data_IF_378693070238
#
_entry.id   IF_378693070238
#
_cell.length_a   1.000
_cell.length_b   1.000
_cell.length_c   1.000
_cell.angle_alpha   90.00
_cell.angle_beta   90.00
_cell.angle_gamma   90.00
#
_symmetry.space_group_name_H-M   'P 1'
#
loop_
_entity.id
_entity.type
_entity.pdbx_description
1 polymer ?
#
# COMPACT_ATOMS: atom_id res chain seq x y z
N UNK A 1 -5.52 21.67 -10.12
CA UNK A 1 -6.00 21.09 -9.39
C UNK A 1 -5.87 21.88 -7.96
N UNK A 2 -4.28 22.00 -7.68
CA UNK A 2 -3.90 22.69 -6.57
C UNK A 2 -4.00 24.23 -5.87
N UNK A 3 -4.17 24.95 -6.93
CA UNK A 3 -4.40 26.45 -6.67
C UNK A 3 -5.10 26.74 -5.21
N UNK A 4 -5.96 26.16 -5.00
CA UNK A 4 -6.90 26.17 -4.31
C UNK A 4 -6.84 25.62 -2.73
N UNK A 5 -6.06 24.52 -2.53
CA UNK A 5 -5.62 24.33 -1.78
C UNK A 5 -4.52 23.78 -1.05
N UNK A 6 -4.67 24.61 0.56
CA UNK A 6 -4.27 25.55 1.37
C UNK A 6 -2.85 24.87 2.27
N UNK A 7 -3.34 23.75 2.86
CA UNK A 7 -3.09 22.46 3.29
C UNK A 7 -2.80 21.49 3.06
N UNK A 8 -1.77 20.25 3.01
CA UNK A 8 -1.71 19.39 2.99
C UNK A 8 -1.50 18.68 4.41
N UNK A 9 -2.39 17.67 5.15
CA UNK A 9 -1.39 17.06 6.05
C UNK A 9 -1.07 15.58 6.10
N UNK A 10 -0.25 14.74 6.48
CA UNK A 10 -0.24 13.04 6.78
C UNK A 10 -0.22 12.98 7.82
N UNK A 11 -1.04 11.99 8.43
CA UNK A 11 -0.77 10.96 9.92
C UNK A 11 -0.68 9.77 9.99
N UNK A 12 1.03 9.75 10.46
CA UNK A 12 1.37 8.37 10.75
C UNK A 12 0.61 7.76 11.63
N UNK A 13 -0.21 6.97 11.86
CA UNK A 13 -1.47 6.08 12.91
C UNK A 13 -0.91 5.06 13.65
N UNK A 14 -1.10 5.35 14.80
CA UNK A 14 -1.47 3.77 15.79
C UNK A 14 -2.13 4.23 16.73
N UNK A 15 -2.41 3.06 17.69
CA UNK A 15 -3.31 2.91 18.73
C UNK A 15 -3.01 3.45 19.81
N UNK A 16 -1.76 3.48 19.94
CA UNK A 16 -0.74 4.45 20.80
C UNK A 16 -0.76 5.98 20.46
N UNK A 17 -1.20 6.56 21.48
CA UNK A 17 -1.35 7.97 21.34
C UNK A 17 0.11 8.50 20.78
N UNK A 18 1.64 8.38 21.87
CA UNK A 18 3.00 8.81 21.65
C UNK A 18 3.21 7.94 20.16
N UNK A 19 2.98 7.25 19.43
CA UNK A 19 3.75 6.83 18.02
C UNK A 19 2.78 7.45 16.81
N UNK A 20 1.28 8.51 17.26
CA UNK A 20 0.84 9.38 16.13
C UNK A 20 1.36 10.57 15.77
N UNK A 21 2.19 10.67 14.71
CA UNK A 21 2.89 11.60 13.80
C UNK A 21 2.45 12.37 13.10
N UNK A 22 2.66 13.32 12.48
CA UNK A 22 1.69 14.28 11.58
C UNK A 22 2.57 14.67 10.91
N UNK A 23 2.87 15.07 9.40
CA UNK A 23 3.86 16.01 8.69
C UNK A 23 2.92 16.93 8.13
N UNK A 24 3.14 18.37 7.73
CA UNK A 24 1.93 19.40 7.47
C UNK A 24 2.72 20.14 6.48
N UNK A 25 2.17 20.26 5.24
CA UNK A 25 3.13 21.20 4.41
C UNK A 25 1.70 22.55 4.16
N UNK A 26 2.21 23.87 4.31
CA UNK A 26 1.21 24.70 3.56
C UNK A 26 1.61 25.36 1.72
N UNK A 27 0.69 25.83 1.75
CA UNK A 27 0.44 26.47 0.05
C UNK A 27 1.38 27.91 0.20
N UNK A 28 2.44 27.95 -0.75
CA UNK A 28 3.27 29.33 -1.18
C UNK A 28 2.85 29.78 -1.82
N UNK A 29 2.39 30.28 -2.96
CA UNK A 29 2.05 30.26 -4.38
C UNK A 29 1.98 29.26 -5.03
N UNK A 30 3.09 28.86 -6.04
CA UNK A 30 3.43 27.27 -6.61
C UNK A 30 3.52 26.36 -6.30
N UNK A 31 4.46 26.64 -4.91
CA UNK A 31 4.95 25.53 -4.16
C UNK A 31 4.77 25.34 -2.42
N UNK A 32 4.76 24.33 -1.85
CA UNK A 32 4.74 23.61 -0.44
C UNK A 32 5.63 24.08 0.07
N UNK A 33 5.51 24.49 0.95
CA UNK A 33 6.50 24.65 2.75
C UNK A 33 6.24 23.83 3.62
N UNK A 34 7.26 23.04 3.58
CA UNK A 34 6.81 21.59 4.34
C UNK A 34 8.06 21.18 5.71
N UNK A 35 7.01 21.31 6.81
CA UNK A 35 7.22 21.20 8.54
C UNK A 35 7.97 20.18 8.64
N UNK A 36 8.94 20.34 9.79
CA UNK A 36 9.50 19.35 10.87
C UNK A 36 7.76 18.36 11.02
N UNK A 37 8.36 16.70 11.21
CA UNK A 37 6.71 16.29 11.75
C UNK A 37 6.86 16.47 12.90
N UNK A 38 5.80 16.63 13.98
CA UNK A 38 4.67 16.87 15.11
C UNK A 38 3.78 15.69 15.67
N UNK A 39 3.59 15.87 16.95
CA UNK A 39 2.69 14.52 17.12
C UNK A 39 1.13 14.83 17.21
N UNK A 40 0.56 14.27 16.59
CA UNK A 40 -0.92 14.52 16.65
C UNK A 40 -1.76 15.77 17.21
N UNK A 41 -1.55 15.40 17.97
CA UNK A 41 -1.55 15.73 19.93
C UNK A 41 -3.08 15.48 19.92
N UNK A 42 -4.07 16.31 20.22
CA UNK A 42 -5.98 15.91 20.41
C UNK A 42 -6.40 15.64 19.52
N UNK A 43 -7.36 14.89 18.88
CA UNK A 43 -7.68 14.41 18.15
C UNK A 43 -9.23 15.49 17.58
N UNK A 44 -9.98 15.60 19.23
CA UNK A 44 -11.14 16.07 18.91
C UNK A 44 -11.32 17.47 18.07
N UNK A 45 -10.02 18.33 17.81
CA UNK A 45 -10.11 19.60 17.49
C UNK A 45 -9.05 19.31 16.35
N UNK A 46 -8.48 18.27 16.20
CA UNK A 46 -7.59 17.98 14.64
C UNK A 46 -7.85 19.09 13.64
N UNK A 47 -8.84 18.51 13.04
CA UNK A 47 -9.47 19.57 11.79
C UNK A 47 -9.24 20.85 12.21
N UNK A 48 -10.00 21.16 13.17
CA UNK A 48 -10.14 22.64 12.90
C UNK A 48 -9.01 23.42 13.62
N UNK A 49 -7.35 23.13 14.10
CA UNK A 49 -5.97 22.92 14.47
C UNK A 49 -5.92 23.24 12.97
N UNK A 50 -5.43 22.67 12.47
CA UNK A 50 -5.34 21.91 10.32
C UNK A 50 -5.92 23.52 10.04
N UNK A 51 -7.27 23.36 10.26
CA UNK A 51 -8.08 24.79 9.22
C UNK A 51 -7.56 25.65 9.41
N UNK A 52 -7.19 26.08 10.72
CA UNK A 52 -6.46 27.28 11.33
C UNK A 52 -5.29 27.76 10.45
N UNK A 53 -4.50 26.44 10.67
CA UNK A 53 -3.03 26.75 10.02
C UNK A 53 -3.31 26.89 8.04
N UNK A 54 -4.15 26.67 7.61
CA UNK A 54 -4.16 26.93 6.66
C UNK A 54 -4.13 28.06 5.80
N UNK A 55 -4.05 28.60 4.60
CA UNK A 55 -3.55 30.26 4.13
C UNK A 55 -5.17 30.43 3.89
N UNK A 56 -5.32 31.55 4.48
CA UNK A 56 -6.68 32.20 3.56
C UNK A 56 -8.15 31.18 3.80
N UNK A 57 -8.08 30.47 4.54
CA UNK A 57 -9.67 29.88 4.19
C UNK A 57 -9.68 28.46 3.66
N UNK A 58 -8.82 28.15 2.72
CA UNK A 58 -8.40 27.13 1.78
C UNK A 58 -8.51 25.68 2.36
N UNK A 59 -9.14 24.69 1.81
CA UNK A 59 -9.43 23.58 1.60
C UNK A 59 -8.26 22.84 2.29
N UNK A 60 -7.89 21.88 3.11
CA UNK A 60 -7.12 21.10 3.97
C UNK A 60 -7.23 19.56 3.55
N UNK A 61 -6.36 19.13 3.02
CA UNK A 61 -6.33 17.56 2.43
C UNK A 61 -5.60 16.68 3.50
N UNK A 62 -6.32 15.52 4.17
CA UNK A 62 -5.66 15.20 5.27
C UNK A 62 -5.70 13.78 5.06
N UNK A 63 -4.75 12.73 5.33
CA UNK A 63 -4.16 11.33 4.56
C UNK A 63 -4.07 10.67 6.27
N UNK A 64 -4.42 9.50 6.19
CA UNK A 64 -4.04 9.05 7.73
C UNK A 64 -3.96 7.46 7.26
N UNK A 65 -3.04 6.58 7.89
CA UNK A 65 -2.18 5.58 7.42
C UNK A 65 -2.96 4.72 8.89
N UNK A 66 -4.46 4.59 8.07
CA UNK A 66 -4.91 3.64 8.63
C UNK A 66 -6.12 3.26 7.63
N UNK A 67 -6.72 1.54 7.49
CA UNK A 67 -8.01 1.90 6.40
C UNK A 67 -9.31 2.41 6.83
N UNK A 68 -9.76 2.81 5.91
CA UNK A 68 -10.62 3.59 5.31
C UNK A 68 -11.47 2.62 4.22
N UNK A 69 -12.79 2.21 4.51
CA UNK A 69 -13.90 1.20 4.03
C UNK A 69 -13.47 -0.07 4.83
N UNK A 70 -14.56 -0.71 4.12
CA UNK A 70 -14.66 -2.36 4.65
C UNK A 70 -14.65 -3.38 2.88
N UNK A 71 -14.21 -4.47 3.34
CA UNK A 71 -14.61 -5.16 2.19
C UNK A 71 -16.43 -5.08 1.81
N UNK A 72 -16.51 -5.47 -0.05
CA UNK A 72 -17.71 -5.29 -0.21
C UNK A 72 -18.68 -6.74 0.40
N UNK A 73 -17.90 -7.73 0.78
CA UNK A 73 -18.65 -8.80 0.85
C UNK A 73 -19.09 -9.05 2.45
N UNK A 74 -18.61 -7.93 3.31
CA UNK A 74 -19.16 -7.96 4.51
C UNK A 74 -20.36 -6.74 4.18
N UNK A 75 -19.91 -5.80 3.55
CA UNK A 75 -21.07 -4.75 2.70
C UNK A 75 -22.47 -5.32 2.86
N UNK A 76 -22.42 -6.98 2.06
CA UNK A 76 -23.46 -7.81 1.91
C UNK A 76 -24.18 -8.50 2.71
N UNK A 77 -23.54 -8.46 4.07
CA UNK A 77 -23.96 -9.31 4.63
C UNK A 77 -25.25 -8.32 5.99
N UNK A 78 -24.38 -6.96 6.03
CA UNK A 78 -25.65 -5.99 6.31
C UNK A 78 -26.50 -5.44 5.88
N UNK A 79 -27.44 -5.19 6.11
CA UNK A 79 -28.57 -4.20 5.73
C UNK A 79 -28.64 -2.54 5.40
N UNK A 80 -27.55 -2.13 5.38
CA UNK A 80 -27.35 -1.12 5.28
C UNK A 80 -27.14 -0.90 3.49
N UNK A 81 -27.01 0.60 3.22
CA UNK A 81 -26.58 0.93 2.08
C UNK A 81 -25.06 0.82 1.23
N UNK A 82 -24.24 1.57 2.48
CA UNK A 82 -23.42 1.92 1.78
C UNK A 82 -22.22 2.06 2.87
N UNK A 83 -20.53 2.35 3.14
CA UNK A 83 -19.72 2.49 3.71
C UNK A 83 -20.10 3.46 4.85
N UNK A 84 -20.73 4.76 4.34
CA UNK A 84 -21.10 5.99 5.14
C UNK A 84 -21.98 6.23 5.67
N UNK A 85 -23.20 5.56 5.47
CA UNK A 85 -24.21 5.36 6.11
C UNK A 85 -24.22 4.08 6.97
N UNK A 86 -23.31 3.92 7.02
CA UNK A 86 -22.70 2.47 8.16
C UNK A 86 -22.18 2.97 9.09
N UNK A 87 -20.99 4.04 8.77
CA UNK A 87 -19.99 4.95 9.79
C UNK A 87 -21.01 5.53 10.62
N UNK A 88 -21.85 6.49 9.98
CA UNK A 88 -22.94 7.27 11.04
C UNK A 88 -23.72 6.81 12.45
N UNK A 89 -23.68 4.88 11.86
CA UNK A 89 -24.42 4.24 12.85
C UNK A 89 -24.01 3.65 13.78
N UNK A 90 -22.34 3.42 13.95
CA UNK A 90 -21.16 2.46 14.55
C UNK A 90 -20.98 2.94 15.79
N UNK A 91 -20.77 2.07 16.89
CA UNK A 91 -20.75 2.33 18.51
C UNK A 91 -22.35 3.01 18.87
N UNK A 92 -23.77 2.98 18.35
CA UNK A 92 -24.88 3.36 18.81
C UNK A 92 -25.53 2.39 18.61
N UNK A 93 -26.67 2.12 19.54
CA UNK A 93 -27.74 1.28 19.05
C UNK A 93 -27.41 -0.08 18.99
N UNK A 94 -28.02 -0.77 18.22
CA UNK A 94 -27.57 -2.44 17.50
C UNK A 94 -25.80 -2.89 16.71
N UNK A 95 -25.11 -1.42 16.78
CA UNK A 95 -24.00 -0.92 16.46
C UNK A 95 -23.11 -0.57 17.89
N UNK A 96 -23.81 -0.59 18.94
CA UNK A 96 -22.94 -0.49 20.22
C UNK A 96 -21.45 -0.49 20.43
N UNK A 97 -20.90 -2.01 19.74
CA UNK A 97 -20.17 -3.49 20.24
C UNK A 97 -18.91 -3.44 18.86
N UNK A 98 -19.55 -2.48 17.56
CA UNK A 98 -18.64 -2.94 16.16
C UNK A 98 -17.25 -2.25 17.11
N UNK A 99 -16.83 -1.43 18.07
CA UNK A 99 -15.91 -1.19 17.83
C UNK A 99 -14.88 -2.31 19.08
N UNK A 100 -15.60 -2.91 19.75
CA UNK A 100 -15.07 -3.89 20.03
C UNK A 100 -14.72 -4.97 19.75
N UNK A 101 -13.71 -5.21 20.55
CA UNK A 101 -12.56 -6.61 20.12
C UNK A 101 -12.67 -8.17 20.27
N UNK A 102 -13.49 -8.79 19.98
CA UNK A 102 -13.76 -10.21 20.22
C UNK A 102 -12.77 -10.92 21.02
N UNK A 103 -13.04 -11.63 22.01
CA UNK A 103 -12.28 -12.17 23.30
C UNK A 103 -11.99 -14.19 22.60
N UNK A 104 -13.41 -14.24 21.81
CA UNK A 104 -13.70 -15.22 21.55
C UNK A 104 -14.34 -15.65 20.30
N UNK A 105 -13.87 -16.60 19.57
CA UNK A 105 -14.70 -17.13 18.28
C UNK A 105 -15.98 -16.99 18.01
N UNK A 106 -17.08 -17.15 18.51
CA UNK A 106 -17.87 -17.05 18.93
C UNK A 106 -18.65 -15.92 19.21
N UNK A 107 -18.23 -14.93 19.71
CA UNK A 107 -18.71 -13.25 19.60
C UNK A 107 -18.78 -12.44 18.10
N UNK A 108 -17.32 -13.21 17.28
CA UNK A 108 -17.97 -12.82 15.98
C UNK A 108 -18.83 -12.44 14.99
N UNK A 109 -19.44 -11.50 14.86
CA UNK A 109 -20.65 -11.23 14.50
C UNK A 109 -20.58 -9.87 13.19
N UNK A 110 -21.38 -9.60 12.42
CA UNK A 110 -21.42 -8.32 11.55
C UNK A 110 -21.24 -7.06 12.97
N UNK A 111 -21.93 -7.59 13.81
CA UNK A 111 -22.01 -6.22 14.92
C UNK A 111 -21.18 -6.08 15.91
N UNK A 112 -19.68 -6.69 15.75
CA UNK A 112 -18.59 -7.24 16.68
C UNK A 112 -17.49 -8.01 15.73
N UNK A 113 -17.26 -7.39 14.69
CA UNK A 113 -16.43 -7.96 13.59
C UNK A 113 -14.87 -8.21 13.98
N UNK A 114 -14.02 -6.97 14.62
CA UNK A 114 -12.67 -7.32 14.90
C UNK A 114 -12.57 -8.65 15.82
N UNK A 115 -11.30 -9.23 15.91
CA UNK A 115 -10.95 -10.42 16.60
C UNK A 115 -9.33 -10.76 15.98
N UNK A 116 -8.28 -11.06 16.94
CA UNK A 116 -8.79 -11.17 17.92
C UNK A 116 -8.07 -10.34 19.19
N UNK A 117 -8.67 -10.28 20.03
CA UNK A 117 -8.35 -9.22 21.52
C UNK A 117 -6.61 -9.79 21.91
N UNK A 118 -6.40 -11.43 22.05
CA UNK A 118 -5.10 -11.59 22.71
C UNK A 118 -4.54 -13.00 21.72
N UNK A 119 -3.30 -13.21 22.10
CA UNK A 119 -3.18 -14.20 20.95
C UNK A 119 -3.05 -15.40 21.79
N UNK A 120 -3.17 -16.22 21.03
CA UNK A 120 -3.27 -17.85 21.33
C UNK A 120 -4.83 -18.93 20.94
N UNK A 121 -4.79 -19.90 20.42
CA UNK A 121 -5.29 -20.53 19.45
C UNK A 121 -6.71 -19.57 18.70
N UNK A 122 -6.09 -18.76 18.23
CA UNK A 122 -6.63 -17.44 17.40
C UNK A 122 -6.11 -17.59 15.62
N UNK A 123 -7.61 -18.35 15.18
CA UNK A 123 -7.26 -18.47 13.62
C UNK A 123 -8.13 -17.96 12.42
N UNK A 124 -7.37 -16.76 11.06
CA UNK A 124 -8.34 -16.57 10.67
C UNK A 124 -9.34 -17.12 9.86
N UNK A 125 -10.04 -18.43 10.14
CA UNK A 125 -11.14 -19.56 10.00
C UNK A 125 -12.42 -19.25 10.77
N UNK A 126 -11.58 -18.63 11.83
CA UNK A 126 -12.98 -17.81 12.59
C UNK A 126 -13.44 -16.47 12.09
N UNK A 127 -12.78 -15.85 11.75
CA UNK A 127 -13.34 -14.81 11.15
C UNK A 127 -14.04 -15.33 9.95
N UNK A 128 -13.54 -15.80 9.26
CA UNK A 128 -14.16 -16.51 8.25
C UNK A 128 -16.08 -16.81 8.10
N UNK A 129 -15.94 -17.85 9.52
CA UNK A 129 -17.16 -18.38 10.10
C UNK A 129 -18.30 -17.49 10.51
N UNK A 130 -17.44 -16.56 11.12
CA UNK A 130 -18.06 -15.39 12.18
C UNK A 130 -18.64 -14.54 11.24
N UNK A 131 -18.02 -13.76 10.21
CA UNK A 131 -18.71 -12.79 9.30
C UNK A 131 -19.18 -13.45 8.11
N UNK A 132 -19.05 -15.15 7.76
CA UNK A 132 -19.95 -15.73 6.99
C UNK A 132 -18.90 -15.36 5.36
N UNK A 133 -17.92 -15.29 5.93
CA UNK A 133 -17.22 -14.93 4.27
C UNK A 133 -16.55 -16.62 3.82
N UNK A 134 -16.49 -16.72 2.67
CA UNK A 134 -16.41 -18.30 1.85
C UNK A 134 -15.16 -18.46 1.91
N UNK A 135 -14.13 -17.31 1.45
CA UNK A 135 -12.59 -16.87 1.73
C UNK A 135 -11.66 -15.84 1.94
N UNK A 136 -10.71 -16.00 2.21
CA UNK A 136 -9.91 -15.26 2.72
C UNK A 136 -9.82 -14.11 2.09
N UNK A 137 -9.75 -13.84 0.51
CA UNK A 137 -9.93 -12.74 -0.31
C UNK A 137 -11.23 -11.78 0.13
N UNK A 138 -12.30 -12.70 0.71
CA UNK A 138 -13.74 -11.93 0.99
C UNK A 138 -13.56 -11.12 2.29
N UNK A 139 -12.48 -11.10 2.79
CA UNK A 139 -12.24 -10.40 4.37
C UNK A 139 -10.99 -9.07 3.93
N UNK A 140 -10.92 -9.36 2.20
CA UNK A 140 -10.02 -8.04 1.90
C UNK A 140 -10.56 -7.33 0.78
N UNK A 141 -10.53 -5.92 1.01
CA UNK A 141 -10.87 -4.61 -0.11
C UNK A 141 -9.68 -5.25 -1.23
N UNK A 142 -10.18 -4.43 -2.32
CA UNK A 142 -9.67 -4.38 -3.54
C UNK A 142 -8.16 -4.12 -3.20
N UNK A 143 -7.99 -2.60 -2.92
CA UNK A 143 -6.74 -2.54 -2.44
C UNK A 143 -5.69 -3.20 -1.54
N UNK A 144 -5.88 -3.93 -1.09
CA UNK A 144 -5.88 -5.06 0.17
C UNK A 144 -4.87 -6.12 -0.55
N UNK A 145 -5.68 -6.63 -1.34
CA UNK A 145 -5.25 -7.66 -2.05
C UNK A 145 -3.34 -7.31 -3.07
N UNK A 146 -2.78 -9.20 -3.31
CA UNK A 146 -1.80 -9.40 -3.59
C UNK A 146 -1.70 -8.31 -5.24
N UNK A 147 -0.62 -7.93 -4.98
CA UNK A 147 0.08 -6.74 -6.63
C UNK A 147 1.09 -7.85 -6.86
N UNK A 148 1.43 -7.29 -8.10
CA UNK A 148 2.81 -8.00 -8.46
C UNK A 148 3.78 -7.61 -7.60
N UNK A 149 4.09 -6.77 -6.42
CA UNK A 149 4.91 -6.10 -5.72
C UNK A 149 5.25 -6.40 -4.18
N UNK A 150 3.97 -6.99 -4.01
CA UNK A 150 3.08 -7.15 -2.39
C UNK A 150 2.46 -8.19 -2.23
N UNK A 151 2.19 -8.92 -1.25
CA UNK A 151 1.55 -9.90 -1.11
C UNK A 151 -0.06 -9.64 -0.74
N UNK A 152 -0.90 -10.00 -0.21
CA UNK A 152 -2.35 -9.55 -0.03
C UNK A 152 -1.61 -9.36 1.98
N UNK A 153 -2.55 -7.71 2.15
CA UNK A 153 -2.44 -6.92 3.49
C UNK A 153 -3.04 -7.96 4.55
N UNK A 154 -3.03 -7.62 5.53
CA UNK A 154 -4.03 -8.05 7.05
C UNK A 154 -5.37 -7.55 6.61
N UNK A 155 -6.47 -8.06 6.95
CA UNK A 155 -7.55 -8.34 7.13
C UNK A 155 -7.88 -6.99 8.19
N UNK A 156 -8.95 -6.03 7.82
CA UNK A 156 -9.28 -4.86 8.20
C UNK A 156 -9.97 -5.45 9.94
N UNK A 157 -10.78 -6.58 9.97
CA UNK A 157 -11.35 -7.37 10.98
C UNK A 157 -9.99 -7.76 11.99
N UNK A 158 -8.55 -8.08 11.46
CA UNK A 158 -7.88 -8.56 12.06
C UNK A 158 -6.93 -7.94 13.11
N UNK A 159 -6.64 -8.09 14.37
CA UNK A 159 -6.30 -7.16 15.42
C UNK A 159 -5.05 -7.31 16.19
N UNK A 160 -4.00 -8.75 15.90
CA UNK A 160 -2.63 -9.24 16.50
C UNK A 160 -1.98 -9.25 14.90
N UNK A 161 -0.49 -9.38 15.62
CA UNK A 161 0.55 -9.17 14.54
C UNK A 161 1.60 -8.08 14.57
N UNK A 162 2.39 -8.28 13.28
CA UNK A 162 3.06 -6.84 12.91
C UNK A 162 2.38 -6.40 12.20
N UNK A 163 1.66 -7.32 11.21
CA UNK A 163 0.82 -6.29 10.20
C UNK A 163 -0.01 -5.98 10.44
N UNK A 164 -0.64 -5.83 11.76
CA UNK A 164 -2.50 -6.04 11.98
C UNK A 164 -2.63 -4.36 11.52
N UNK A 165 -3.76 -4.12 11.00
CA UNK A 165 -4.42 -2.84 10.98
C UNK A 165 -5.76 -2.54 11.33
N UNK A 166 -6.63 -3.63 12.24
CA UNK A 166 -7.52 -3.65 12.77
C UNK A 166 -8.27 -2.38 13.86
N UNK A 167 -6.48 -2.48 14.56
CA UNK A 167 -6.77 -1.43 16.04
C UNK A 167 -6.39 -0.54 15.38
N UNK A 168 -5.76 -0.01 14.63
CA UNK A 168 -5.77 1.09 13.81
C UNK A 168 -6.97 1.71 13.42
N UNK A 169 -7.45 1.17 12.52
CA UNK A 169 -9.10 1.67 12.09
C UNK A 169 -9.95 1.75 12.99
N UNK A 170 -10.19 0.65 14.41
CA UNK A 170 -10.79 1.26 15.44
C UNK A 170 -10.68 2.47 16.09
N UNK A 171 -9.46 2.73 16.26
CA UNK A 171 -8.83 4.27 16.55
C UNK A 171 -9.17 5.15 16.24
N UNK A 172 -8.89 5.09 14.88
CA UNK A 172 -9.06 6.36 13.87
C UNK A 172 -10.22 6.46 13.36
N UNK A 173 -11.41 5.62 13.27
CA UNK A 173 -12.56 5.88 13.25
C UNK A 173 -13.74 6.16 14.18
N UNK A 174 -13.35 5.70 15.03
CA UNK A 174 -13.81 6.34 16.73
C UNK A 174 -13.45 7.83 16.82
N UNK A 175 -12.53 8.54 16.88
CA UNK A 175 -12.07 9.27 17.50
C UNK A 175 -12.08 10.22 16.03
N UNK A 176 -12.18 9.98 14.66
CA UNK A 176 -11.72 11.31 13.69
C UNK A 176 -12.80 11.03 12.83
N UNK A 177 -12.86 9.61 12.15
CA UNK A 177 -13.94 9.57 11.41
C UNK A 177 -15.42 10.07 11.37
N UNK A 178 -15.52 8.86 13.12
CA UNK A 178 -17.41 9.33 12.84
C UNK A 178 -17.57 10.97 13.52
N UNK A 179 -17.18 11.57 14.22
CA UNK A 179 -16.97 12.81 14.33
C UNK A 179 -17.41 13.68 13.56
N UNK A 180 -17.05 13.50 12.20
CA UNK A 180 -17.03 14.74 11.12
C UNK A 180 -18.36 14.15 9.97
N UNK A 181 -19.62 14.58 10.27
CA UNK A 181 -20.18 15.39 9.16
C UNK A 181 -19.92 16.29 8.36
N UNK A 182 -18.73 17.24 8.78
CA UNK A 182 -18.20 18.00 7.87
C UNK A 182 -16.99 17.73 7.51
N UNK A 183 -16.71 16.66 7.32
CA UNK A 183 -15.81 16.25 6.26
C UNK A 183 -15.73 15.67 5.28
N UNK A 184 -15.10 15.68 4.33
CA UNK A 184 -15.24 14.74 3.13
C UNK A 184 -14.53 13.21 2.87
N UNK A 185 -14.51 12.10 3.07
CA UNK A 185 -14.19 10.89 2.44
C UNK A 185 -13.88 10.88 1.28
N UNK A 186 -13.01 10.96 0.62
CA UNK A 186 -12.57 10.01 -0.51
C UNK A 186 -12.15 8.89 -0.14
N UNK A 187 -12.50 7.50 -1.55
CA UNK A 187 -13.56 7.99 -2.88
C UNK A 187 -14.84 7.97 -2.40
N UNK A 188 -15.53 7.95 -0.98
CA UNK A 188 -16.37 7.88 -0.98
C UNK A 188 -17.61 8.58 -1.59
N UNK A 189 -17.30 10.10 -0.88
CA UNK A 189 -17.92 11.43 -1.24
C UNK A 189 -17.73 11.82 -2.77
N UNK A 190 -17.01 10.93 -3.65
CA UNK A 190 -17.13 11.34 -5.09
C UNK A 190 -14.93 11.83 -5.23
N UNK A 191 -15.16 11.98 -6.34
CA UNK A 191 -13.65 11.76 -7.03
C UNK A 191 -12.88 12.94 -6.07
N UNK A 192 -11.37 13.27 -6.37
CA UNK A 192 -10.81 13.75 -5.40
C UNK A 192 -10.63 15.04 -5.79
N UNK A 193 -10.35 15.35 -7.53
CA UNK A 193 -10.12 16.79 -7.40
C UNK A 193 -11.50 17.45 -7.28
N UNK A 194 -12.96 17.44 -7.63
CA UNK A 194 -13.54 17.56 -7.15
C UNK A 194 -14.15 17.78 -5.59
N UNK A 195 -13.78 17.09 -4.72
CA UNK A 195 -13.39 17.30 -3.52
C UNK A 195 -12.55 18.23 -2.84
N UNK A 196 -11.21 17.99 -3.70
CA UNK A 196 -10.35 19.06 -3.44
C UNK A 196 -11.19 20.31 -3.72
N UNK A 197 -11.90 20.74 -4.59
CA UNK A 197 -12.10 22.16 -5.49
C UNK A 197 -13.77 23.14 -4.33
N UNK A 198 -14.24 21.67 -3.51
CA UNK A 198 -15.70 22.08 -2.89
C UNK A 198 -15.89 21.83 -1.33
N UNK A 199 -15.05 21.15 -1.22
CA UNK A 199 -14.85 20.25 0.37
C UNK A 199 -13.67 21.38 1.31
N UNK A 200 -14.10 21.85 2.80
CA UNK A 200 -13.45 22.72 3.32
C UNK A 200 -12.45 21.66 3.96
N UNK A 201 -12.69 20.12 4.16
CA UNK A 201 -11.65 18.74 4.50
C UNK A 201 -12.19 17.94 3.80
N UNK A 202 -11.06 17.36 3.32
CA UNK A 202 -11.02 16.17 2.44
C UNK A 202 -10.03 15.15 3.28
N UNK A 203 -10.31 13.96 3.66
CA UNK A 203 -9.81 12.42 4.11
C UNK A 203 -9.40 12.10 3.16
N UNK A 204 -8.15 11.52 3.45
CA UNK A 204 -7.84 9.90 2.44
C UNK A 204 -6.83 8.55 2.94
N UNK A 205 -7.56 7.50 2.94
CA UNK A 205 -6.61 6.74 3.53
C UNK A 205 -5.40 6.61 2.53
N UNK A 206 -3.95 6.55 3.81
CA UNK A 206 -2.46 6.61 2.93
C UNK A 206 -1.90 5.66 3.22
N UNK A 207 -1.07 5.11 2.90
CA UNK A 207 -0.17 3.93 3.07
C UNK A 207 1.28 4.09 2.64
N UNK A 208 2.23 4.22 4.04
CA UNK A 208 3.88 4.46 3.94
C UNK A 208 4.52 3.82 2.92
N UNK A 209 3.79 2.21 3.51
CA UNK A 209 4.45 1.09 2.95
C UNK A 209 4.30 0.98 1.25
N UNK A 210 3.39 1.67 0.75
CA UNK A 210 3.30 1.89 -0.39
C UNK A 210 3.96 3.21 -1.28
N UNK A 211 3.91 4.24 -0.80
CA UNK A 211 4.38 5.44 -0.85
C UNK A 211 6.34 5.33 -0.95
N UNK A 212 6.78 4.33 -0.27
CA UNK A 212 8.63 4.26 -0.80
C UNK A 212 8.82 4.12 -2.34
N UNK A 213 7.89 3.26 -2.64
CA UNK A 213 7.92 3.23 -4.17
C UNK A 213 7.61 4.34 -5.07
N UNK A 214 6.49 4.76 -4.44
CA UNK A 214 6.28 6.04 -5.68
C UNK A 214 6.83 7.25 -5.32
N UNK A 215 8.03 7.73 -4.58
CA UNK A 215 9.53 8.18 -4.17
C UNK A 215 10.52 7.76 -4.49
N UNK A 216 10.27 6.53 -5.16
CA UNK A 216 11.56 5.91 -5.72
C UNK A 216 12.50 6.06 -4.56
N UNK A 217 12.32 5.40 -3.14
CA UNK A 217 12.86 4.79 -2.47
C UNK A 217 13.19 3.67 -2.74
N UNK A 218 14.02 2.85 -2.85
CA UNK A 218 14.38 1.44 -3.80
C UNK A 218 14.66 0.65 -2.54
N UNK A 219 14.44 -0.57 -2.82
CA UNK A 219 14.11 -1.91 -1.84
C UNK A 219 15.67 -2.50 -1.42
N UNK A 220 16.65 -2.03 -2.47
CA UNK A 220 17.96 -2.45 -2.60
C UNK A 220 19.27 -1.04 -2.35
N UNK A 221 20.34 -1.16 -1.72
CA UNK A 221 20.43 -1.88 -1.11
C UNK A 221 19.67 -1.97 0.23
N UNK A 222 19.16 -3.37 1.10
CA UNK A 222 18.40 -3.30 2.10
C UNK A 222 19.01 -2.45 3.34
N UNK A 223 17.97 -1.49 3.26
CA UNK A 223 17.78 -0.88 4.70
C UNK A 223 16.80 -0.65 5.52
N UNK A 224 17.03 -0.29 6.74
CA UNK A 224 15.76 -1.03 7.91
C UNK A 224 15.34 0.72 8.61
N UNK A 225 13.63 1.07 8.17
CA UNK A 225 13.59 2.15 9.25
C UNK A 225 13.50 2.12 10.27
N UNK A 226 13.74 0.93 11.07
CA UNK A 226 14.12 1.24 12.39
C UNK A 226 15.12 2.01 12.87
N UNK A 227 16.35 1.96 11.81
CA UNK A 227 17.85 2.23 11.88
C UNK A 227 17.98 3.71 11.51
N UNK A 228 18.39 4.69 12.48
CA UNK A 228 18.53 6.14 11.66
C UNK A 228 19.30 6.20 10.82
N UNK A 229 20.58 5.45 10.26
CA UNK A 229 21.18 5.31 9.28
C UNK A 229 20.64 5.08 8.25
N UNK A 230 19.36 3.81 8.03
CA UNK A 230 19.10 3.21 7.26
C UNK A 230 17.54 4.63 6.44
N UNK A 231 16.70 5.80 7.51
CA UNK A 231 16.01 6.37 6.95
C UNK A 231 16.94 7.58 6.76
N UNK A 232 18.26 7.99 6.96
CA UNK A 232 19.00 8.98 6.87
C UNK A 232 19.62 8.66 5.15
N UNK A 233 19.77 7.30 4.71
CA UNK A 233 19.47 7.21 3.63
C UNK A 233 18.49 7.06 2.39
N UNK A 234 17.45 6.59 3.02
CA UNK A 234 16.09 6.86 2.30
C UNK A 234 15.71 8.24 2.09
N UNK A 235 16.15 9.41 3.17
CA UNK A 235 15.59 10.55 3.08
C UNK A 235 16.54 11.24 2.10
N UNK A 236 17.26 11.29 1.54
CA UNK A 236 17.93 11.57 0.28
C UNK A 236 17.05 11.58 -1.00
N UNK A 237 16.32 10.47 -1.07
CA UNK A 237 15.51 10.23 -2.02
C UNK A 237 14.32 11.69 -1.55
N UNK A 238 13.85 11.48 -0.46
CA UNK A 238 12.95 12.64 -0.02
C UNK A 238 13.19 14.05 -0.61
N UNK A 239 14.29 14.05 -0.20
CA UNK A 239 15.35 15.67 -0.72
C UNK A 239 15.21 15.54 -1.85
N UNK A 240 15.52 14.66 -2.77
CA UNK A 240 15.57 14.96 -4.17
C UNK A 240 14.26 14.84 -4.59
N UNK A 241 13.02 14.88 -3.75
CA UNK A 241 11.57 15.37 -4.38
C UNK A 241 11.52 16.51 -4.45
N UNK A 242 11.72 17.06 -3.01
CA UNK A 242 11.13 18.16 -2.95
C UNK A 242 11.96 19.63 -3.34
N UNK A 243 13.79 18.95 -3.72
CA UNK A 243 13.89 19.62 -4.64
C UNK A 243 13.84 19.80 -5.80
N UNK A 244 13.29 18.84 -6.45
CA UNK A 244 12.87 18.40 -7.92
C UNK A 244 11.43 19.28 -8.57
N UNK A 245 11.06 19.22 -7.07
CA UNK A 245 9.43 20.04 -7.35
C UNK A 245 9.42 21.73 -6.81
N UNK A 246 10.65 22.14 -6.60
CA UNK A 246 10.91 23.22 -6.28
C UNK A 246 10.14 23.57 -5.22
N UNK A 247 10.23 22.32 -4.02
CA UNK A 247 9.08 22.73 -2.75
C UNK A 247 10.08 23.52 -1.75
N UNK A 248 10.02 23.99 -0.71
CA UNK A 248 10.53 24.35 0.11
C UNK A 248 10.49 23.39 1.81
N UNK A 249 11.46 22.83 2.18
CA UNK A 249 11.96 22.33 3.64
C UNK A 249 12.49 23.30 4.45
N UNK A 250 11.70 23.02 5.60
CA UNK A 250 11.97 23.41 7.29
C UNK A 250 13.62 23.54 7.58
N UNK A 251 14.06 24.33 8.17
CA UNK A 251 15.19 23.89 8.31
C UNK A 251 15.71 22.63 9.34
N UNK A 252 15.18 22.15 10.02
CA UNK A 252 15.00 21.57 11.01
C UNK A 252 14.40 20.28 10.54
N UNK A 253 13.40 20.32 9.29
CA UNK A 253 13.36 19.15 8.33
C UNK A 253 14.53 18.62 7.82
N UNK A 254 14.72 19.90 7.21
CA UNK A 254 16.46 19.42 6.17
C UNK A 254 17.26 18.47 7.48
N UNK A 255 17.40 19.34 8.17
CA UNK A 255 18.40 18.35 9.53
C UNK A 255 18.01 17.06 9.74
N UNK A 256 16.93 17.00 9.77
CA UNK A 256 16.16 15.32 10.68
C UNK A 256 15.82 14.34 9.42
N UNK A 257 16.11 14.78 8.23
CA UNK A 257 16.09 13.94 7.01
C UNK A 257 17.46 13.80 6.71
N UNK A 258 18.75 14.49 6.75
CA UNK A 258 20.07 14.12 6.99
C UNK A 258 19.99 13.58 8.01
N UNK A 259 19.93 13.67 9.04
CA UNK A 259 19.95 12.63 10.36
C UNK A 259 19.40 11.48 10.59
N UNK A 260 18.31 11.19 9.91
CA UNK A 260 17.46 10.22 9.39
C UNK A 260 16.73 9.97 10.88
N UNK A 261 16.07 11.24 11.28
CA UNK A 261 14.91 11.36 12.05
C UNK A 261 15.51 11.03 13.86
N UNK A 262 14.50 10.57 15.06
CA UNK A 262 15.22 10.58 15.85
C UNK A 262 15.49 9.02 16.14
N UNK A 263 16.56 9.40 16.84
CA UNK A 263 17.09 7.60 17.14
C UNK A 263 16.85 6.71 17.96
N UNK A 264 15.19 7.23 18.37
CA UNK A 264 14.80 5.84 19.40
C UNK A 264 13.40 5.66 18.15
N UNK A 265 12.94 4.82 19.05
CA UNK A 265 11.58 4.20 17.95
C UNK A 265 10.68 5.39 17.36
N UNK A 266 10.75 6.09 17.79
CA UNK A 266 9.81 7.49 17.47
C UNK A 266 10.32 8.00 16.17
N UNK A 267 11.39 7.66 15.75
CA UNK A 267 12.00 7.96 14.56
C UNK A 267 11.55 7.25 13.28
N UNK A 268 10.62 6.61 13.27
CA UNK A 268 10.13 5.67 12.03
C UNK A 268 9.01 6.66 12.20
N UNK A 269 8.16 6.74 12.86
CA UNK A 269 6.90 7.46 12.90
C UNK A 269 7.24 8.16 12.45
N UNK A 270 8.23 9.61 12.65
CA UNK A 270 8.20 10.46 12.12
C UNK A 270 8.28 10.61 10.55
N UNK A 271 8.97 9.47 10.23
CA UNK A 271 9.67 9.32 9.03
C UNK A 271 8.67 8.58 7.74
N UNK A 272 8.19 7.88 8.17
CA UNK A 272 6.65 7.69 7.08
C UNK A 272 5.37 8.77 7.31
N UNK A 273 5.49 9.54 8.69
CA UNK A 273 4.73 10.85 8.42
C UNK A 273 4.89 11.54 7.22
N UNK A 274 6.54 11.79 6.96
CA UNK A 274 7.01 12.78 6.13
C UNK A 274 6.76 12.07 4.90
N UNK A 275 7.08 11.13 4.61
CA UNK A 275 7.04 9.90 3.23
C UNK A 275 5.28 9.83 2.91
N UNK A 276 4.34 9.97 3.86
CA UNK A 276 3.11 9.87 3.15
C UNK A 276 2.74 11.43 2.89
N UNK A 277 3.30 12.71 3.46
CA UNK A 277 3.11 13.73 3.08
C UNK A 277 3.49 14.02 1.71
N UNK A 278 4.83 13.93 1.47
CA UNK A 278 4.93 13.71 -0.01
C UNK A 278 4.33 12.95 -0.89
N UNK A 279 4.56 11.75 -0.94
CA UNK A 279 2.90 11.19 -1.34
C UNK A 279 1.50 11.60 -2.07
N UNK A 280 1.60 12.12 -1.18
CA UNK A 280 0.12 13.06 -0.84
C UNK A 280 0.46 14.22 -1.92
N UNK A 281 1.27 14.97 -1.45
CA UNK A 281 1.52 16.40 -2.44
C UNK A 281 1.71 15.98 -4.13
N UNK A 282 3.05 14.93 -4.09
CA UNK A 282 2.82 14.57 -5.81
C UNK A 282 1.37 14.03 -6.29
N UNK A 283 0.39 13.47 -5.56
CA UNK A 283 -0.57 13.33 -5.99
C UNK A 283 -1.46 14.45 -5.86
N UNK A 284 -1.98 15.56 -5.02
CA UNK A 284 -2.59 16.89 -5.08
C UNK A 284 -2.12 18.07 -6.94
N UNK A 285 -0.86 17.40 -6.74
CA UNK A 285 -0.11 18.45 -7.72
C UNK A 285 -0.10 17.83 -9.15
N UNK A 286 -1.18 16.24 -9.00
CA UNK A 286 -1.42 16.18 -10.46
C UNK A 286 0.22 15.03 -10.58
N UNK A 287 1.44 15.11 -10.07
CA UNK A 287 2.45 14.41 -10.77
C UNK A 287 2.70 12.58 -10.76
N UNK A 288 0.96 12.26 -9.89
CA UNK A 288 1.07 11.34 -9.89
C UNK A 288 -1.02 10.88 -9.72
N UNK A 289 -1.40 10.01 -10.63
CA UNK A 289 -2.37 9.86 -10.18
C UNK A 289 -3.19 9.72 -8.82
N UNK A 290 -4.70 9.45 -8.39
CA UNK A 290 -5.03 8.95 -7.37
C UNK A 290 -5.14 7.53 -7.13
N UNK A 291 -5.52 7.05 -8.43
CA UNK A 291 -5.47 5.78 -8.46
C UNK A 291 -6.49 4.55 -7.78
N UNK A 292 -7.74 5.59 -7.77
CA UNK A 292 -8.87 4.69 -7.56
C UNK A 292 -9.68 4.44 -9.10
N UNK A 293 -10.16 3.14 -9.12
CA UNK A 293 -10.73 2.63 -9.95
C UNK A 293 -11.97 3.44 -10.37
N UNK A 294 -12.51 3.73 -9.24
CA UNK A 294 -14.08 4.37 -9.33
C UNK A 294 -15.42 3.31 -9.55
N UNK A 295 -15.21 1.94 -9.27
CA UNK A 295 -16.50 1.11 -9.82
C UNK A 295 -17.26 1.49 -8.32
N UNK A 296 -18.23 0.54 -8.53
CA UNK A 296 -19.43 0.82 -7.69
C UNK A 296 -19.23 0.32 -6.09
N UNK A 297 -18.46 -0.97 -6.19
CA UNK A 297 -18.14 -1.57 -4.98
C UNK A 297 -16.93 -0.84 -4.35
N UNK A 298 -15.83 -0.20 -5.27
CA UNK A 298 -14.92 0.49 -4.41
C UNK A 298 -15.07 1.98 -3.33
N UNK A 299 -16.33 2.64 -4.43
CA UNK A 299 -16.98 4.05 -3.97
C UNK A 299 -17.76 3.73 -2.68
N UNK A 300 -19.14 2.42 -2.82
CA UNK A 300 -19.93 2.36 -1.65
C UNK A 300 -19.19 1.61 -0.67
N UNK A 301 -18.58 1.00 -0.83
CA UNK A 301 -17.88 -0.07 0.64
C UNK A 301 -16.57 0.03 1.08
N UNK A 302 -15.50 -0.06 -0.05
CA UNK A 302 -13.95 -0.19 -0.15
C UNK A 302 -13.38 0.59 0.31
N UNK A 303 -13.47 1.45 -0.37
CA UNK A 303 -12.71 2.81 -0.40
C UNK A 303 -11.11 2.37 -1.00
N UNK A 304 -10.16 3.57 -0.78
CA UNK A 304 -9.08 2.62 -1.55
C UNK A 304 -7.95 3.18 -1.14
N UNK A 305 -6.69 3.08 -1.10
CA UNK A 305 -5.42 3.78 -0.83
C UNK A 305 -4.83 4.74 -1.68
N UNK A 306 -4.77 6.19 -1.31
CA UNK A 306 -4.38 6.99 -2.10
C UNK A 306 -3.05 6.58 -2.80
N UNK A 307 -3.17 6.97 -4.07
CA UNK A 307 -1.58 7.05 -5.08
C UNK A 307 -1.51 5.38 -5.61
N UNK A 308 -2.25 4.42 -5.21
CA UNK A 308 -2.39 3.33 -5.42
C UNK A 308 -2.99 2.66 -6.61
N UNK A 309 -1.51 1.54 -7.36
CA UNK A 309 -2.25 1.30 -8.58
C UNK A 309 -2.07 0.18 -9.02
N UNK A 310 -3.31 -0.61 -9.16
CA UNK A 310 -3.08 -2.13 -9.60
C UNK A 310 -2.51 -2.20 -10.67
N UNK A 311 -1.48 -2.44 -10.98
CA UNK A 311 -1.07 -3.31 -12.13
C UNK A 311 -1.90 -4.54 -12.18
N UNK A 312 -2.76 -4.35 -13.55
CA UNK A 312 -3.30 -5.90 -13.69
C UNK A 312 -2.17 -6.22 -14.47
N UNK A 313 -1.49 -7.55 -13.79
CA UNK A 313 -1.32 -8.82 -14.43
C UNK A 313 -2.55 -9.08 -15.33
N UNK A 314 -2.63 -9.52 -16.59
CA UNK A 314 -3.58 -9.97 -17.66
C UNK A 314 -3.78 -11.67 -17.08
N UNK A 315 -5.19 -11.30 -16.86
CA UNK A 315 -5.55 -12.62 -16.46
C UNK A 315 -5.24 -14.08 -17.67
N UNK A 316 -4.67 -14.00 -18.78
CA UNK A 316 -3.86 -15.15 -19.96
C UNK A 316 -3.03 -15.63 -18.58
N UNK A 317 -2.32 -15.13 -17.92
CA UNK A 317 -1.09 -15.80 -17.29
C UNK A 317 -1.40 -16.48 -15.95
N UNK A 318 -3.03 -16.84 -15.62
CA UNK A 318 -3.41 -17.46 -14.56
C UNK A 318 -3.23 -18.78 -14.67
N UNK A 319 -3.07 -19.37 -15.80
CA UNK A 319 -3.52 -20.85 -15.75
C UNK A 319 -1.98 -21.52 -15.55
N UNK A 320 -0.77 -21.36 -15.33
CA UNK A 320 -0.20 -22.07 -16.15
C UNK A 320 1.14 -22.64 -14.83
N UNK A 321 0.40 -21.34 -13.17
CA UNK A 321 1.62 -20.94 -11.87
C UNK A 321 1.43 -22.72 -10.89
N UNK A 322 2.59 -23.69 -11.47
CA UNK A 322 2.32 -24.59 -10.36
C UNK A 322 2.39 -24.72 -9.23
N UNK A 323 1.45 -25.31 -7.86
CA UNK A 323 1.61 -25.26 -6.72
C UNK A 323 3.29 -25.52 -6.17
N UNK A 324 3.85 -24.95 -5.83
CA UNK A 324 5.24 -24.93 -4.56
C UNK A 324 5.61 -26.73 -5.11
N UNK A 325 6.65 -26.78 -5.42
CA UNK A 325 7.48 -28.24 -5.15
C UNK A 325 8.53 -27.64 -4.11
N UNK A 326 9.20 -28.84 -4.07
CA UNK A 326 9.72 -28.69 -2.28
C UNK A 326 11.10 -28.48 -2.50
N UNK A 327 11.90 -27.48 -1.59
CA UNK A 327 13.23 -27.50 -1.61
C UNK A 327 14.17 -28.31 -2.45
N UNK A 328 14.89 -27.80 -3.38
CA UNK A 328 16.66 -27.86 -3.68
C UNK A 328 16.92 -26.45 -3.39
N UNK A 329 18.09 -26.44 -3.11
CA UNK A 329 18.93 -25.22 -3.32
C UNK A 329 19.54 -25.10 -5.19
N UNK A 330 19.10 -24.32 -5.36
CA UNK A 330 19.84 -24.14 -6.79
C UNK A 330 21.05 -24.43 -7.10
N UNK A 331 21.09 -25.18 -8.12
CA UNK A 331 22.40 -25.42 -8.81
C UNK A 331 22.94 -24.14 -9.64
N UNK A 332 23.86 -23.69 -9.56
CA UNK A 332 24.47 -22.46 -10.38
C UNK A 332 24.10 -22.88 -11.61
N UNK A 333 23.94 -22.40 -12.77
CA UNK A 333 23.95 -23.26 -14.29
C UNK A 333 24.63 -21.95 -14.71
N UNK A 334 25.55 -22.25 -15.65
CA UNK A 334 26.41 -21.29 -16.34
C UNK A 334 26.05 -21.35 -17.74
N UNK A 335 26.18 -19.99 -18.44
CA UNK A 335 26.02 -19.77 -19.87
C UNK A 335 27.01 -20.58 -20.82
N UNK A 336 26.00 -21.31 -21.98
CA UNK A 336 26.68 -22.06 -22.48
C UNK A 336 26.29 -23.53 -22.05
N UNK A 337 26.04 -24.06 -21.02
CA UNK A 337 25.30 -25.12 -20.23
C UNK A 337 23.67 -25.64 -21.24
N UNK A 338 23.91 -27.25 -21.34
CA UNK A 338 22.67 -27.75 -21.76
C UNK A 338 22.26 -28.81 -20.81
N UNK A 339 20.92 -28.67 -20.70
CA UNK A 339 19.95 -29.30 -19.93
C UNK A 339 20.00 -30.76 -20.50
N UNK A 340 19.53 -31.92 -19.90
CA UNK A 340 19.52 -33.30 -20.30
C UNK A 340 18.16 -32.99 -21.37
N UNK A 341 17.28 -32.44 -21.49
CA UNK A 341 16.67 -31.97 -22.71
C UNK A 341 17.24 -31.40 -24.08
N UNK A 342 18.31 -31.60 -23.67
CA UNK A 342 19.42 -30.72 -24.95
C UNK A 342 18.73 -29.16 -25.17
N UNK A 343 18.67 -28.20 -24.02
CA UNK A 343 18.10 -26.79 -24.09
C UNK A 343 19.27 -26.01 -23.68
N UNK A 344 20.16 -25.40 -24.28
CA UNK A 344 21.65 -24.34 -23.92
C UNK A 344 20.86 -23.01 -23.39
N UNK A 345 21.48 -22.75 -22.32
CA UNK A 345 21.49 -21.44 -21.79
C UNK A 345 22.46 -20.55 -22.58
N UNK A 346 21.91 -19.72 -23.11
CA UNK A 346 22.24 -18.27 -24.07
C UNK A 346 22.91 -17.37 -23.50
N UNK A 347 21.72 -16.95 -21.89
CA UNK A 347 21.62 -15.45 -22.06
C UNK A 347 20.85 -15.76 -20.04
N UNK A 348 21.31 -15.07 -19.70
CA UNK A 348 20.58 -15.00 -17.98
C UNK A 348 20.46 -13.03 -17.99
N UNK A 349 18.88 -12.54 -18.14
CA UNK A 349 19.02 -11.48 -18.44
C UNK A 349 18.12 -11.03 -17.01
N UNK A 350 18.43 -9.95 -16.53
CA UNK A 350 17.88 -9.17 -15.07
C UNK A 350 16.45 -8.59 -15.80
N UNK A 351 15.45 -8.85 -15.27
CA UNK A 351 14.26 -8.18 -15.78
C UNK A 351 14.08 -6.90 -15.03
N UNK A 352 13.96 -5.36 -15.02
CA UNK A 352 14.10 -4.71 -14.69
C UNK A 352 12.61 -4.16 -14.28
N UNK A 353 12.66 -4.07 -12.70
CA UNK A 353 11.73 -3.77 -12.17
C UNK A 353 11.13 -5.40 -11.10
N UNK A 354 11.84 -6.39 -11.60
CA UNK A 354 11.71 -7.42 -10.48
C UNK A 354 12.94 -7.64 -9.56
N UNK A 355 12.85 -8.45 -8.66
CA UNK A 355 13.92 -9.11 -7.38
C UNK A 355 15.22 -9.29 -8.03
N UNK A 356 16.84 -9.39 -7.56
CA UNK A 356 17.38 -9.71 -8.06
C UNK A 356 17.73 -11.68 -8.40
N UNK A 357 16.89 -11.74 -7.41
CA UNK A 357 16.60 -13.33 -7.41
C UNK A 357 15.75 -13.78 -8.81
N UNK A 358 15.15 -13.39 -9.65
CA UNK A 358 14.26 -13.11 -10.59
C UNK A 358 14.88 -12.87 -12.29
N UNK A 359 15.76 -14.04 -12.48
CA UNK A 359 16.73 -13.66 -13.98
C UNK A 359 15.83 -14.33 -14.95
N UNK A 360 15.82 -13.94 -16.29
CA UNK A 360 15.11 -14.74 -16.95
C UNK A 360 16.38 -15.84 -17.85
N UNK A 361 16.16 -16.88 -17.87
CA UNK A 361 17.12 -17.44 -18.51
C UNK A 361 16.51 -17.86 -20.22
N UNK A 362 17.48 -16.83 -21.13
CA UNK A 362 17.04 -17.29 -22.78
C UNK A 362 17.57 -18.72 -22.76
N UNK A 363 16.84 -19.48 -23.27
CA UNK A 363 17.81 -21.04 -23.73
C UNK A 363 17.21 -21.31 -25.23
N UNK A 364 17.87 -22.26 -25.88
CA UNK A 364 18.24 -22.23 -27.33
C UNK A 364 18.20 -23.49 -27.27
N UNK A 365 17.01 -24.10 -28.22
CA UNK A 365 16.58 -25.57 -28.74
C UNK A 365 18.27 -26.47 -29.10
N UNK A 366 19.03 -27.03 -29.40
CA UNK A 366 19.44 -27.78 -30.04
C UNK A 366 19.06 -28.65 -31.38
N UNK A 367 18.12 -29.10 -31.41
CA UNK A 367 17.36 -29.43 -32.30
C UNK A 367 16.39 -28.36 -33.57
N UNK A 368 15.61 -27.70 -32.80
CA UNK A 368 14.79 -26.71 -33.88
C UNK A 368 15.67 -25.47 -33.98
N UNK A 369 16.67 -24.72 -33.39
CA UNK A 369 17.43 -23.74 -32.72
C UNK A 369 16.20 -22.60 -32.27
N UNK A 370 15.34 -22.93 -31.88
CA UNK A 370 14.00 -21.75 -31.44
C UNK A 370 14.63 -21.19 -30.25
N UNK A 371 14.73 -20.12 -29.73
CA UNK A 371 14.84 -19.08 -28.80
C UNK A 371 14.06 -19.13 -27.65
N UNK A 372 13.75 -19.47 -26.66
CA UNK A 372 12.64 -18.79 -25.56
C UNK A 372 13.27 -18.88 -23.90
N UNK A 373 11.97 -17.76 -23.50
CA UNK A 373 12.35 -17.23 -22.18
C UNK A 373 11.87 -18.53 -21.16
N UNK A 374 12.63 -18.74 -20.33
CA UNK A 374 12.88 -19.61 -19.11
C UNK A 374 12.82 -19.43 -17.66
N UNK A 375 12.03 -19.98 -16.66
CA UNK A 375 12.40 -19.91 -15.12
C UNK A 375 14.04 -20.74 -15.47
N UNK A 376 15.07 -19.65 -14.59
CA UNK A 376 16.28 -20.66 -14.11
C UNK A 376 16.48 -21.37 -13.29
N UNK A 377 15.01 -21.15 -12.32
CA UNK A 377 15.33 -22.64 -11.14
C UNK A 377 14.42 -23.93 -12.30
N UNK A 378 13.91 -24.00 -12.96
CA UNK A 378 13.36 -25.54 -13.52
C UNK A 378 14.39 -25.39 -15.45
N UNK A 379 15.59 -25.16 -15.36
CA UNK A 379 16.48 -25.36 -16.14
C UNK A 379 16.50 -26.69 -16.32
N UNK A 380 16.82 -28.04 -15.71
CA UNK A 380 17.19 -29.32 -16.14
C UNK A 380 15.20 -29.82 -16.33
N UNK A 381 14.27 -28.85 -16.14
CA UNK A 381 13.38 -29.61 -16.44
C UNK A 381 12.44 -29.13 -17.89
N UNK A 382 13.22 -28.11 -18.77
CA UNK A 382 12.71 -26.96 -19.62
C UNK A 382 12.73 -28.03 -20.81
N UNK A 383 11.65 -28.00 -21.06
CA UNK A 383 11.65 -28.71 -22.74
C UNK A 383 11.14 -27.44 -23.87
N UNK A 384 11.74 -28.30 -25.46
CA UNK A 384 11.81 -26.70 -26.29
C UNK A 384 9.96 -26.66 -26.36
N UNK A 385 9.38 -25.49 -26.34
CA UNK A 385 8.38 -25.64 -26.69
C UNK A 385 7.37 -25.68 -28.28
N UNK A 386 8.58 -25.82 -29.36
CA UNK A 386 8.37 -25.79 -30.35
C UNK A 386 8.18 -27.01 -31.18
N UNK A 387 9.36 -28.17 -30.60
CA UNK A 387 10.08 -29.07 -31.14
C UNK A 387 9.07 -30.43 -29.98
N UNK A 388 9.48 -30.09 -28.92
CA UNK A 388 9.57 -31.05 -27.36
C UNK A 388 8.70 -31.19 -26.50
N UNK A 389 7.27 -30.26 -27.09
CA UNK A 389 6.52 -30.09 -26.27
C UNK A 389 6.40 -29.65 -24.93
N UNK A 390 7.69 -28.63 -25.04
CA UNK A 390 7.33 -27.36 -23.36
C UNK A 390 6.52 -26.96 -23.73
N UNK A 391 6.24 -26.03 -22.04
CA UNK A 391 5.81 -24.96 -21.99
C UNK A 391 5.57 -23.48 -23.06
N UNK A 392 4.98 -23.03 -23.07
CA UNK A 392 5.49 -21.82 -23.86
C UNK A 392 6.02 -20.66 -22.99
N UNK A 393 7.37 -20.95 -23.48
CA UNK A 393 7.93 -19.58 -22.34
C UNK A 393 7.76 -18.72 -21.89
N UNK A 394 7.92 -17.98 -21.72
CA UNK A 394 8.08 -16.40 -21.02
C UNK A 394 7.84 -15.21 -21.82
N UNK A 395 7.05 -14.22 -22.57
CA UNK A 395 7.05 -13.77 -23.66
C UNK A 395 8.28 -13.09 -24.23
N UNK A 396 9.27 -13.24 -24.86
CA UNK A 396 10.25 -12.46 -25.06
C UNK A 396 9.77 -11.13 -25.76
N UNK A 397 9.65 -10.26 -25.77
CA UNK A 397 9.59 -8.69 -26.17
C UNK A 397 10.92 -8.51 -25.96
N UNK A 398 12.06 -9.02 -26.00
CA UNK A 398 13.52 -8.33 -24.95
C UNK A 398 14.66 -9.16 -26.40
N UNK A 399 14.54 -10.30 -26.95
CA UNK A 399 15.10 -11.30 -27.69
C UNK A 399 15.84 -10.26 -28.55
N UNK A 400 15.37 -8.88 -29.41
CA UNK A 400 15.66 -8.49 -30.47
C UNK A 400 16.68 -7.60 -30.55
N UNK A 401 17.16 -7.77 -29.03
CA UNK A 401 18.31 -6.67 -28.67
C UNK A 401 19.33 -7.40 -28.05
N UNK A 402 19.88 -9.03 -27.88
CA UNK A 402 20.50 -9.36 -27.09
C UNK A 402 21.40 -10.06 -28.84
N UNK A 403 22.59 -9.51 -28.75
CA UNK A 403 23.91 -9.71 -30.08
C UNK A 403 23.43 -11.41 -29.99
N UNK A 404 24.11 -11.69 -31.45
CA UNK A 404 23.76 -13.15 -32.04
C UNK A 404 25.22 -13.62 -32.10
N UNK A 405 26.16 -14.16 -31.09
CA UNK A 405 27.26 -14.98 -31.31
C UNK A 405 27.48 -16.11 -32.60
#
# INVERSE_FOLDING_TARGET
MAGRLGLIAHCDWSVERKKRWMAVATRSGDHWRIFPPEPVGTTHDLFERLARSSTDGQPIFVGFDFPIGLPVAYGQKVDIADYRSLLGLLGEGKWAKWFDVCEHPHEITQHRPFYPMRPGGTELRHLLEGLGASSATDLLRQCDRRTASRGDACSVFWTLGGNQVGKAAISGWRELLRTSGQVALWPFDGRLDSLLGHKPVVVAETYPGDAYGQLGIPRAPLWSKRKPEGRAHAGRHLRAVIDRRGHEADENLTRAISAGFSANGVGEDQFDAIVGLLAMIEVADGHREDGCPYDDDTVRWEGWILGHSRTTVPSEIRRSLPKKAAHNEPKMVELGNFNDQAQQLVALVAIAGLDSSQQLAVMRCKHCMNRYGADPVLFDLQRCPTCGGGDPGLPLHILQLLPVP
#
